data_IF_216014623060
#
_entry.id   IF_216014623060
#
_cell.length_a   1.000
_cell.length_b   1.000
_cell.length_c   1.000
_cell.angle_alpha   90.00
_cell.angle_beta   90.00
_cell.angle_gamma   90.00
#
_symmetry.space_group_name_H-M   'P 1'
#
loop_
_entity.id
_entity.type
_entity.pdbx_description
1 polymer ?
#
# COMPACT_ATOMS: atom_id res chain seq x y z
N UNK A 1 -10.61 4.57 -1.37
CA UNK A 1 -9.73 3.48 -0.54
C UNK A 1 -7.75 3.79 -0.06
N UNK A 2 -8.06 3.63 1.14
CA UNK A 2 -6.61 4.09 1.34
C UNK A 2 -6.31 2.94 1.55
N UNK A 3 -4.43 2.63 0.99
CA UNK A 3 -3.74 1.40 0.55
C UNK A 3 -3.83 1.07 2.35
N UNK A 4 -4.06 0.03 2.39
CA UNK A 4 -3.65 -0.99 3.52
C UNK A 4 -2.20 -1.63 3.74
N UNK A 5 -1.34 -0.78 3.87
CA UNK A 5 0.03 -1.14 3.69
C UNK A 5 0.61 -0.10 5.02
N UNK A 6 0.62 -0.26 5.79
CA UNK A 6 1.15 0.68 6.80
C UNK A 6 1.06 0.08 8.70
N UNK A 7 0.97 -1.63 8.64
CA UNK A 7 1.26 -2.07 10.04
C UNK A 7 1.57 -3.49 9.71
N UNK A 8 3.17 -3.17 9.04
CA UNK A 8 3.99 -4.20 9.68
C UNK A 8 5.72 -4.58 9.14
N UNK A 9 6.14 -3.65 10.34
CA UNK A 9 7.68 -3.79 10.38
C UNK A 9 7.82 -3.46 11.99
N UNK A 10 9.15 -5.21 12.04
CA UNK A 10 9.82 -5.36 13.21
C UNK A 10 9.09 -6.50 13.89
N UNK A 11 9.62 -8.16 13.63
CA UNK A 11 10.00 -8.82 14.77
C UNK A 11 11.37 -9.70 13.78
N UNK A 12 12.48 -9.34 13.94
CA UNK A 12 13.52 -10.00 13.30
C UNK A 12 13.93 -11.18 14.42
N UNK A 13 13.67 -12.22 14.47
CA UNK A 13 13.93 -13.16 15.14
C UNK A 13 15.02 -14.37 14.83
N UNK A 14 16.06 -14.44 14.66
CA UNK A 14 17.09 -15.05 14.33
C UNK A 14 16.93 -16.75 15.17
N UNK A 15 16.23 -17.67 14.03
CA UNK A 15 16.22 -18.70 14.27
C UNK A 15 17.16 -19.53 13.77
N UNK A 16 18.36 -20.00 13.91
CA UNK A 16 19.12 -21.24 13.53
C UNK A 16 18.65 -22.18 13.34
N UNK A 17 17.93 -23.16 12.51
CA UNK A 17 17.53 -24.07 12.36
C UNK A 17 18.72 -25.05 11.09
N UNK A 18 19.10 -26.05 11.45
CA UNK A 18 20.02 -26.56 10.44
C UNK A 18 18.99 -27.66 9.08
N UNK A 19 19.88 -27.08 8.28
CA UNK A 19 19.15 -27.80 6.71
C UNK A 19 19.27 -29.25 6.73
N UNK A 20 17.46 -29.91 6.59
CA UNK A 20 17.39 -30.66 5.96
C UNK A 20 17.10 -30.53 4.90
N UNK A 21 18.43 -30.87 3.56
CA UNK A 21 18.08 -31.33 2.16
C UNK A 21 16.73 -31.86 1.56
N UNK A 22 15.69 -30.73 1.15
CA UNK A 22 14.57 -31.20 0.59
C UNK A 22 14.80 -30.37 -0.95
N UNK A 23 15.72 -30.85 -1.95
CA UNK A 23 15.47 -30.23 -3.25
C UNK A 23 14.36 -29.55 -3.80
N UNK A 24 14.79 -28.55 -4.19
CA UNK A 24 13.88 -27.42 -4.88
C UNK A 24 13.53 -27.61 -6.19
N UNK A 25 13.07 -28.33 -6.34
CA UNK A 25 12.67 -28.75 -7.66
C UNK A 25 10.65 -27.65 -8.47
N UNK A 26 11.53 -26.60 -7.98
CA UNK A 26 10.35 -25.04 -8.68
C UNK A 26 11.00 -24.21 -9.25
N UNK A 27 12.22 -24.51 -10.53
CA UNK A 27 12.15 -23.34 -10.93
C UNK A 27 12.24 -22.95 -12.49
N UNK A 28 11.90 -24.62 -12.94
CA UNK A 28 12.05 -24.33 -14.48
C UNK A 28 10.31 -23.67 -15.42
N UNK A 29 9.53 -24.15 -14.62
CA UNK A 29 8.20 -23.60 -15.33
C UNK A 29 7.71 -22.29 -15.18
N UNK A 30 7.99 -21.79 -14.26
CA UNK A 30 7.57 -20.19 -14.43
C UNK A 30 8.77 -19.19 -15.40
N UNK A 31 9.95 -19.54 -15.02
CA UNK A 31 11.21 -18.89 -15.96
C UNK A 31 10.60 -19.38 -17.80
N UNK A 32 10.39 -20.31 -17.83
CA UNK A 32 9.72 -20.90 -19.40
C UNK A 32 8.48 -19.75 -19.76
N UNK A 33 7.33 -19.84 -18.57
CA UNK A 33 6.19 -18.77 -19.13
C UNK A 33 6.54 -17.43 -19.19
N UNK A 34 7.94 -17.08 -18.38
CA UNK A 34 7.80 -15.67 -18.47
C UNK A 34 8.85 -14.57 -19.55
N UNK A 35 9.57 -15.78 -20.05
CA UNK A 35 11.13 -16.01 -20.87
C UNK A 35 10.74 -15.60 -22.22
N UNK A 36 10.07 -14.46 -22.82
CA UNK A 36 9.57 -14.41 -24.18
C UNK A 36 11.34 -14.01 -25.21
N UNK A 37 11.39 -14.06 -26.14
CA UNK A 37 10.53 -14.93 -27.36
C UNK A 37 9.68 -16.31 -27.10
N UNK A 38 8.67 -16.64 -27.27
CA UNK A 38 7.90 -17.89 -27.03
C UNK A 38 8.36 -18.57 -28.60
N UNK A 39 8.99 -19.72 -28.20
CA UNK A 39 8.95 -20.34 -29.23
C UNK A 39 8.43 -22.11 -29.66
N UNK A 40 7.61 -22.52 -31.03
CA UNK A 40 6.56 -23.30 -30.50
C UNK A 40 6.89 -24.23 -32.26
N UNK A 41 7.29 -25.89 -32.18
CA UNK A 41 7.04 -26.21 -33.14
C UNK A 41 5.80 -26.96 -33.67
N UNK A 42 4.69 -27.44 -34.74
CA UNK A 42 3.43 -27.39 -35.27
C UNK A 42 4.11 -27.97 -36.70
N UNK A 43 3.74 -28.97 -36.97
CA UNK A 43 3.56 -29.86 -38.12
C UNK A 43 4.87 -29.59 -38.84
N UNK A 44 6.03 -29.90 -38.34
CA UNK A 44 7.48 -29.64 -38.66
C UNK A 44 7.62 -28.15 -38.92
N UNK A 45 7.21 -27.14 -38.57
CA UNK A 45 6.93 -25.58 -38.68
C UNK A 45 7.62 -25.00 -37.38
N UNK A 46 8.76 -24.28 -37.17
CA UNK A 46 9.06 -23.73 -36.40
C UNK A 46 8.17 -22.40 -35.86
N UNK A 47 7.79 -21.86 -34.95
CA UNK A 47 6.74 -20.58 -34.66
C UNK A 47 7.20 -19.80 -33.81
N UNK A 48 7.81 -18.39 -33.54
CA UNK A 48 8.38 -17.48 -32.50
C UNK A 48 7.53 -17.09 -32.39
N UNK A 49 6.20 -16.42 -31.60
CA UNK A 49 5.63 -15.57 -30.92
C UNK A 49 6.31 -14.50 -30.06
N UNK A 50 6.70 -13.22 -30.49
CA UNK A 50 7.29 -12.23 -29.33
C UNK A 50 6.31 -11.68 -28.33
N UNK A 51 6.85 -11.03 -27.76
CA UNK A 51 6.24 -10.66 -26.69
C UNK A 51 4.67 -9.70 -27.09
N UNK A 52 3.66 -10.11 -26.56
CA UNK A 52 2.31 -8.90 -26.67
C UNK A 52 2.56 -7.95 -26.65
N UNK A 53 2.12 -6.64 -27.03
CA UNK A 53 1.91 -5.23 -26.44
C UNK A 53 0.46 -5.10 -26.70
N UNK A 54 0.06 -4.16 -25.27
CA UNK A 54 -1.51 -3.98 -25.08
C UNK A 54 -2.13 -3.18 -25.48
N UNK A 55 -3.28 -3.34 -26.69
CA UNK A 55 -3.76 -2.00 -27.04
C UNK A 55 -4.97 -1.67 -25.92
N UNK A 56 -5.81 -2.72 -25.58
CA UNK A 56 -6.43 -2.11 -24.61
C UNK A 56 -7.13 -3.38 -23.38
N UNK A 57 -7.38 -3.12 -22.22
CA UNK A 57 -7.50 -4.05 -21.14
C UNK A 57 -8.81 -3.68 -20.40
N UNK A 58 -10.12 -3.91 -21.00
CA UNK A 58 -11.62 -3.44 -20.66
C UNK A 58 -11.77 -4.51 -19.06
N UNK A 59 -11.64 -3.82 -17.81
CA UNK A 59 -12.28 -4.59 -16.46
C UNK A 59 -10.93 -5.26 -16.51
N UNK A 60 -9.53 -4.73 -16.96
CA UNK A 60 -8.74 -5.80 -16.36
C UNK A 60 -9.01 -7.31 -16.56
N UNK A 61 -10.04 -7.81 -17.53
CA UNK A 61 -10.20 -8.91 -17.44
C UNK A 61 -10.20 -9.56 -19.34
N UNK A 62 -9.55 -8.91 -19.82
CA UNK A 62 -9.67 -8.68 -21.48
C UNK A 62 -8.51 -8.33 -22.14
N UNK A 63 -7.52 -8.92 -22.14
CA UNK A 63 -6.69 -8.18 -22.54
C UNK A 63 -6.65 -8.20 -24.58
N UNK A 64 -6.96 -7.30 -25.18
CA UNK A 64 -6.57 -7.04 -26.53
C UNK A 64 -4.95 -6.73 -26.68
N UNK A 65 -4.61 -7.76 -27.49
CA UNK A 65 -2.84 -7.25 -27.82
C UNK A 65 -2.20 -7.58 -29.13
N UNK A 66 -1.25 -7.32 -29.54
CA UNK A 66 -0.50 -7.15 -30.72
C UNK A 66 0.71 -7.97 -30.91
N UNK A 67 0.89 -9.04 -31.13
CA UNK A 67 2.26 -10.10 -31.05
C UNK A 67 3.12 -9.64 -32.67
N UNK A 68 4.23 -9.80 -32.83
CA UNK A 68 5.15 -10.00 -34.01
C UNK A 68 4.98 -11.97 -33.67
N UNK A 69 5.27 -12.27 -34.85
CA UNK A 69 5.28 -13.88 -35.20
C UNK A 69 6.27 -13.88 -36.32
N UNK A 70 7.00 -14.74 -36.10
CA UNK A 70 8.08 -15.32 -37.07
C UNK A 70 7.44 -16.71 -37.57
N UNK A 71 7.28 -17.34 -38.81
CA UNK A 71 6.84 -18.92 -38.92
C UNK A 71 7.88 -19.39 -39.48
N UNK A 72 8.87 -20.23 -39.43
CA UNK A 72 10.02 -21.15 -40.16
C UNK A 72 9.22 -21.85 -40.66
N UNK A 73 8.77 -22.56 -42.44
CA UNK A 73 8.46 -23.70 -42.53
C UNK A 73 8.99 -24.56 -42.76
N UNK A 74 9.03 -26.47 -42.64
CA UNK A 74 9.71 -27.20 -42.93
C UNK A 74 10.71 -26.96 -44.35
N UNK A 75 11.81 -26.90 -44.17
CA UNK A 75 13.27 -27.05 -44.81
C UNK A 75 13.41 -25.78 -45.47
N UNK A 76 12.24 -24.59 -44.67
CA UNK A 76 13.06 -23.22 -44.87
C UNK A 76 13.70 -22.77 -43.84
N UNK A 77 14.94 -21.86 -44.09
CA UNK A 77 15.69 -21.35 -43.31
C UNK A 77 15.17 -19.53 -43.43
N UNK A 78 14.48 -19.42 -44.07
CA UNK A 78 13.91 -17.62 -43.70
C UNK A 78 12.70 -17.65 -42.97
N UNK A 79 12.58 -16.56 -41.97
CA UNK A 79 11.09 -16.91 -41.44
C UNK A 79 10.31 -16.40 -42.19
N UNK A 80 8.96 -16.32 -42.58
CA UNK A 80 7.81 -15.77 -42.84
C UNK A 80 7.21 -14.58 -41.71
N UNK A 81 7.43 -13.52 -41.67
CA UNK A 81 7.13 -12.46 -40.93
C UNK A 81 5.82 -11.72 -40.89
N UNK A 82 5.25 -11.68 -39.37
CA UNK A 82 3.94 -11.52 -39.76
C UNK A 82 3.61 -10.55 -38.53
N UNK A 83 2.15 -9.99 -38.20
CA UNK A 83 1.85 -9.40 -36.67
C UNK A 83 0.40 -10.44 -36.59
N UNK A 84 -0.26 -10.59 -35.79
CA UNK A 84 -1.20 -10.92 -34.98
C UNK A 84 -1.86 -10.28 -34.04
N UNK A 85 -3.15 -9.97 -33.91
CA UNK A 85 -3.84 -9.39 -32.84
C UNK A 85 -4.76 -10.67 -32.05
N UNK A 86 -4.68 -10.46 -30.89
CA UNK A 86 -5.38 -11.51 -30.08
C UNK A 86 -6.46 -10.75 -29.00
N UNK A 87 -7.22 -11.40 -28.66
CA UNK A 87 -8.28 -11.38 -27.52
C UNK A 87 -7.67 -12.54 -26.46
N UNK A 88 -6.98 -11.97 -25.06
CA UNK A 88 -6.60 -13.11 -24.15
C UNK A 88 -7.72 -12.95 -23.03
N UNK A 89 -7.59 -13.90 -21.84
CA UNK A 89 -8.21 -13.62 -20.59
C UNK A 89 -7.22 -13.63 -19.56
N UNK A 90 -7.20 -12.87 -18.76
CA UNK A 90 -6.36 -12.63 -18.04
C UNK A 90 -6.81 -12.46 -16.57
N UNK A 91 -5.30 -13.03 -15.30
CA UNK A 91 -5.41 -13.11 -14.28
C UNK A 91 -4.34 -11.97 -13.81
N UNK A 92 -4.35 -11.22 -12.98
CA UNK A 92 -3.58 -10.94 -12.29
C UNK A 92 -3.01 -10.68 -10.90
N UNK A 93 -1.90 -11.09 -10.78
CA UNK A 93 -1.03 -11.27 -9.51
C UNK A 93 -0.27 -10.07 -9.13
N UNK A 94 -0.79 -9.03 -8.62
CA UNK A 94 -0.65 -7.47 -8.10
C UNK A 94 0.80 -8.01 -7.16
N UNK A 95 0.60 -8.78 -6.51
CA UNK A 95 1.70 -8.66 -5.57
C UNK A 95 3.29 -9.52 -6.23
N UNK A 96 3.28 -10.25 -7.12
CA UNK A 96 4.70 -10.83 -8.22
C UNK A 96 4.74 -9.77 -8.76
N UNK A 97 3.62 -9.12 -9.62
CA UNK A 97 3.42 -7.67 -10.47
C UNK A 97 3.52 -8.67 -11.63
N UNK A 98 2.85 -9.87 -11.84
CA UNK A 98 2.51 -10.79 -13.28
C UNK A 98 1.45 -10.84 -13.71
N UNK A 99 0.87 -11.22 -14.97
CA UNK A 99 -0.40 -11.71 -15.45
C UNK A 99 -0.01 -12.74 -16.20
N UNK A 100 -0.86 -13.53 -15.58
CA UNK A 100 -1.18 -14.84 -16.52
C UNK A 100 -2.31 -14.61 -17.99
N UNK A 101 -2.08 -15.22 -19.06
CA UNK A 101 -2.76 -15.06 -19.85
C UNK A 101 -3.23 -16.23 -20.99
N UNK A 102 -4.53 -16.27 -20.83
CA UNK A 102 -4.54 -18.08 -21.28
C UNK A 102 -6.18 -17.70 -21.95
N UNK A 103 -7.03 -18.64 -22.90
CA UNK A 103 -8.08 -18.58 -23.76
C UNK A 103 -8.03 -17.74 -25.02
N UNK A 104 -6.42 -17.59 -25.98
CA UNK A 104 -6.01 -16.73 -27.18
C UNK A 104 -7.53 -16.87 -27.74
N UNK A 105 -7.88 -16.03 -28.56
CA UNK A 105 -8.68 -15.82 -29.48
C UNK A 105 -8.05 -15.17 -30.74
N UNK A 106 -7.68 -15.42 -31.98
CA UNK A 106 -7.45 -14.48 -33.42
C UNK A 106 -8.35 -13.40 -33.61
N UNK A 107 -8.05 -12.43 -33.40
CA UNK A 107 -8.71 -10.66 -34.22
C UNK A 107 -8.26 -10.82 -35.56
N UNK A 108 -7.16 -10.85 -35.52
CA UNK A 108 -6.79 -10.48 -37.55
C UNK A 108 -5.15 -10.78 -37.16
N UNK A 109 -4.82 -11.21 -38.48
CA UNK A 109 -3.27 -11.19 -38.56
C UNK A 109 -3.05 -10.40 -39.79
N UNK A 110 -1.46 -10.23 -40.47
CA UNK A 110 -1.17 -9.28 -41.26
C UNK A 110 0.53 -9.89 -41.37
N UNK A 111 0.02 -10.38 -42.57
CA UNK A 111 1.63 -11.05 -43.18
C UNK A 111 2.01 -9.99 -44.53
N UNK A 112 2.75 -9.29 -44.34
CA UNK A 112 3.03 -8.38 -45.72
C UNK A 112 3.74 -8.99 -46.87
N UNK A 113 4.19 -10.23 -46.84
CA UNK A 113 5.00 -11.17 -47.76
C UNK A 113 3.91 -12.29 -48.69
N UNK A 114 2.54 -12.60 -48.04
CA UNK A 114 1.51 -13.39 -48.71
C UNK A 114 0.69 -12.66 -49.41
N UNK A 115 0.19 -13.39 -50.65
CA UNK A 115 -1.03 -13.04 -51.40
C UNK A 115 -2.35 -13.22 -50.35
N UNK A 116 -2.91 -13.05 -50.90
CA UNK A 116 -4.78 -13.12 -49.81
C UNK A 116 -4.78 -14.44 -49.85
N UNK A 117 -4.88 -15.59 -50.70
CA UNK A 117 -5.31 -17.13 -50.24
C UNK A 117 -4.10 -17.79 -49.35
N UNK A 118 -3.35 -17.20 -49.31
CA UNK A 118 -1.60 -17.86 -48.75
C UNK A 118 -2.02 -17.13 -47.36
N UNK A 119 -2.44 -15.68 -46.68
CA UNK A 119 -2.77 -15.10 -45.91
C UNK A 119 -3.72 -16.00 -44.68
N UNK A 120 -4.91 -16.23 -45.46
CA UNK A 120 -6.08 -17.16 -45.14
C UNK A 120 -5.69 -18.16 -44.56
N UNK A 121 -5.03 -18.86 -45.55
CA UNK A 121 -4.15 -20.02 -44.94
C UNK A 121 -3.59 -19.97 -43.79
N UNK A 122 -2.42 -19.58 -43.65
CA UNK A 122 -2.05 -18.73 -42.61
C UNK A 122 -3.07 -18.45 -41.36
N UNK A 123 -4.01 -17.50 -41.34
CA UNK A 123 -4.64 -17.40 -40.30
C UNK A 123 -5.51 -18.56 -39.82
N UNK A 124 -6.33 -19.43 -41.22
CA UNK A 124 -6.83 -20.73 -40.55
C UNK A 124 -5.84 -21.67 -39.69
N UNK A 125 -4.84 -21.90 -40.00
CA UNK A 125 -4.06 -22.40 -38.52
C UNK A 125 -4.10 -21.94 -37.95
N UNK A 126 -3.05 -20.44 -37.83
CA UNK A 126 -3.27 -20.29 -36.21
C UNK A 126 -4.43 -20.20 -35.82
N UNK A 127 -5.46 -19.89 -35.57
CA UNK A 127 -7.00 -20.24 -35.25
C UNK A 127 -7.20 -21.53 -34.43
N UNK A 128 -6.67 -22.66 -35.55
CA UNK A 128 -6.54 -24.27 -34.95
C UNK A 128 -5.58 -24.34 -34.43
N UNK A 129 -4.25 -23.60 -33.73
CA UNK A 129 -3.25 -23.58 -33.06
C UNK A 129 -3.72 -23.01 -31.42
N UNK A 130 -4.25 -22.14 -31.65
CA UNK A 130 -4.45 -21.35 -30.34
C UNK A 130 -5.32 -21.85 -29.28
N UNK A 131 -6.14 -23.04 -29.78
CA UNK A 131 -6.89 -23.65 -27.97
C UNK A 131 -5.86 -24.48 -27.30
N UNK A 132 -4.68 -25.22 -28.11
CA UNK A 132 -3.81 -26.03 -27.49
C UNK A 132 -2.52 -24.96 -26.87
N UNK A 133 -3.04 -23.53 -26.82
CA UNK A 133 -1.50 -23.04 -26.34
C UNK A 133 -1.96 -22.69 -24.80
N UNK A 134 -0.55 -23.26 -24.05
CA UNK A 134 0.02 -23.04 -22.77
C UNK A 134 -0.31 -21.77 -22.32
N UNK A 135 -0.73 -21.82 -20.71
CA UNK A 135 -0.99 -20.46 -20.05
C UNK A 135 0.48 -19.64 -20.37
N UNK A 136 0.34 -18.21 -21.01
CA UNK A 136 1.74 -17.36 -20.59
C UNK A 136 1.69 -16.56 -19.86
N UNK A 137 2.82 -15.58 -19.39
CA UNK A 137 2.66 -15.11 -18.49
C UNK A 137 3.76 -13.57 -19.50
N UNK A 138 3.19 -12.30 -19.02
CA UNK A 138 4.16 -10.72 -18.76
C UNK A 138 4.15 -10.18 -18.07
N UNK A 139 4.87 -9.68 -17.88
CA UNK A 139 5.18 -8.42 -16.29
C UNK A 139 4.13 -7.30 -16.29
N UNK A 140 3.25 -7.16 -15.61
CA UNK A 140 1.77 -6.37 -15.04
C UNK A 140 2.27 -4.51 -15.76
N UNK A 141 4.12 -4.55 -15.55
CA UNK A 141 4.53 -3.12 -16.18
C UNK A 141 4.52 -3.34 -18.06
N UNK A 142 5.05 -4.14 -17.96
CA UNK A 142 5.33 -4.27 -19.29
C UNK A 142 3.76 -3.89 -20.41
N UNK A 143 2.69 -4.42 -19.36
CA UNK A 143 1.69 -4.37 -20.11
C UNK A 143 0.90 -2.95 -20.19
N UNK A 144 1.20 -2.65 -18.83
CA UNK A 144 0.64 -0.92 -18.51
C UNK A 144 1.17 0.03 -19.02
N UNK A 145 2.84 -0.41 -19.56
CA UNK A 145 3.45 0.92 -20.22
C UNK A 145 3.14 0.91 -21.86
N UNK A 146 2.39 -0.41 -22.29
CA UNK A 146 2.26 -0.57 -23.87
C UNK A 146 1.10 -0.32 -24.31
N UNK A 147 -0.12 0.27 -22.84
CA UNK A 147 -1.54 -0.03 -23.05
C UNK A 147 -1.39 1.73 -23.95
N UNK A 148 -2.67 1.65 -24.95
CA UNK A 148 -3.09 2.59 -25.82
C UNK A 148 -3.55 3.98 -25.22
N UNK A 149 -4.48 3.47 -24.24
CA UNK A 149 -5.03 4.29 -23.32
C UNK A 149 -4.40 4.51 -22.28
N UNK A 150 -3.99 5.49 -21.19
CA UNK A 150 -3.49 4.87 -20.07
C UNK A 150 -4.84 5.84 -19.67
N UNK A 151 -5.26 4.99 -18.50
CA UNK A 151 -6.87 5.71 -17.26
C UNK A 151 -6.10 6.89 -16.97
N UNK A 152 -6.22 7.76 -16.80
CA UNK A 152 -6.67 9.65 -16.39
C UNK A 152 -6.52 9.50 -14.48
N UNK A 153 -6.02 9.88 -14.57
CA UNK A 153 -5.88 10.02 -12.20
C UNK A 153 -7.19 10.33 -12.52
N UNK A 154 -7.79 9.81 -12.01
CA UNK A 154 -8.63 11.01 -11.12
C UNK A 154 -8.44 11.56 -10.08
N UNK A 155 -8.78 13.04 -10.39
CA UNK A 155 -8.30 14.02 -9.59
C UNK A 155 -9.42 14.12 -8.29
N UNK A 156 -9.44 13.21 -7.37
CA UNK A 156 -10.20 13.33 -6.36
C UNK A 156 -9.41 14.76 -5.02
N UNK A 157 -9.92 15.68 -4.83
CA UNK A 157 -9.69 16.69 -4.18
C UNK A 157 -9.04 16.34 -2.81
N UNK A 158 -7.88 16.25 -2.96
CA UNK A 158 -7.12 16.07 -1.43
C UNK A 158 -6.44 17.06 -0.28
N UNK A 159 -6.72 17.03 0.86
CA UNK A 159 -6.34 18.07 1.45
C UNK A 159 -4.13 18.02 1.32
N UNK A 160 -3.79 18.95 1.22
CA UNK A 160 -2.43 18.66 1.27
C UNK A 160 -1.74 20.04 1.99
N UNK A 161 -2.83 20.53 3.08
CA UNK A 161 -2.20 21.04 4.18
C UNK A 161 -1.16 20.08 5.33
N UNK A 162 -0.23 20.34 5.20
CA UNK A 162 1.25 19.87 6.49
C UNK A 162 0.69 19.79 7.42
N UNK A 163 0.81 18.15 8.43
CA UNK A 163 0.78 18.06 8.83
C UNK A 163 1.08 18.92 10.29
N UNK A 164 1.10 18.36 11.07
CA UNK A 164 2.24 19.19 12.66
C UNK A 164 3.38 18.21 12.10
N UNK A 165 4.92 18.68 12.15
CA UNK A 165 5.97 18.00 12.13
C UNK A 165 6.62 18.21 13.08
N UNK A 166 6.81 16.65 14.24
CA UNK A 166 8.04 17.18 14.97
C UNK A 166 9.05 16.84 14.96
N UNK A 167 9.97 16.87 15.39
CA UNK A 167 11.87 17.16 15.01
C UNK A 167 12.37 16.68 16.36
N UNK A 168 13.12 15.61 16.17
CA UNK A 168 13.94 15.31 17.59
C UNK A 168 15.32 14.40 16.94
N UNK A 169 16.44 14.60 17.23
CA UNK A 169 17.62 14.10 17.44
C UNK A 169 17.93 12.67 18.26
N UNK A 170 17.04 12.38 19.51
CA UNK A 170 16.83 11.47 20.28
C UNK A 170 15.94 10.98 20.17
N UNK A 171 15.85 9.56 20.75
CA UNK A 171 14.78 8.58 20.25
C UNK A 171 13.66 9.59 20.79
N UNK A 172 12.48 9.41 20.16
CA UNK A 172 11.43 10.17 20.40
C UNK A 172 10.03 9.15 19.78
N UNK A 173 9.15 9.20 20.41
CA UNK A 173 8.01 8.51 19.88
C UNK A 173 6.34 9.87 19.70
N UNK A 174 5.70 9.54 18.86
CA UNK A 174 4.78 10.52 18.81
C UNK A 174 3.11 9.82 18.47
N UNK A 175 2.37 10.18 19.81
CA UNK A 175 1.41 10.10 20.33
C UNK A 175 0.38 10.99 19.83
N UNK A 176 -0.35 10.43 18.87
CA UNK A 176 -1.53 11.05 18.01
C UNK A 176 -2.91 10.95 18.73
N UNK A 177 -3.63 11.55 19.04
CA UNK A 177 -5.11 11.66 19.20
C UNK A 177 -5.91 12.09 18.13
N UNK A 178 -7.44 11.50 17.70
CA UNK A 178 -8.02 11.99 16.36
C UNK A 178 -8.95 12.95 16.97
N UNK A 179 -8.61 14.49 17.34
CA UNK A 179 -9.11 15.32 17.98
C UNK A 179 -8.83 15.20 19.92
N UNK A 180 -9.37 15.35 20.39
CA UNK A 180 -9.38 15.49 21.73
C UNK A 180 -9.33 14.17 22.80
N UNK A 181 -9.01 13.64 23.62
CA UNK A 181 -8.83 11.95 24.02
C UNK A 181 -10.25 11.86 24.26
N UNK A 182 -10.54 10.64 23.61
CA UNK A 182 -12.09 10.15 24.14
C UNK A 182 -11.94 8.53 24.84
N UNK A 183 -12.25 8.45 26.24
CA UNK A 183 -11.95 7.70 27.01
C UNK A 183 -12.95 6.64 27.53
N UNK A 184 -12.86 5.25 27.32
CA UNK A 184 -14.02 4.36 27.63
C UNK A 184 -13.67 3.73 29.38
N UNK A 185 -14.32 3.82 29.94
CA UNK A 185 -14.24 2.86 31.09
C UNK A 185 -14.12 1.35 30.71
N UNK A 186 -12.85 0.71 31.53
CA UNK A 186 -12.28 -0.70 31.41
C UNK A 186 -13.09 -1.58 32.56
N UNK A 187 -14.33 -1.62 32.71
CA UNK A 187 -15.27 -2.64 33.67
C UNK A 187 -15.41 -1.52 34.46
N UNK A 188 -15.53 -2.40 35.63
CA UNK A 188 -15.43 -1.50 37.05
C UNK A 188 -14.27 -0.84 37.38
N UNK A 189 -13.06 -1.53 37.14
CA UNK A 189 -11.36 -0.93 37.51
C UNK A 189 -11.64 0.58 37.67
N UNK A 190 -12.13 1.24 37.40
CA UNK A 190 -11.40 2.72 37.76
C UNK A 190 -10.40 3.56 36.83
N UNK A 191 -10.15 1.99 35.79
CA UNK A 191 -9.55 3.05 34.56
C UNK A 191 -9.71 2.87 33.39
N UNK A 192 -9.80 4.39 32.24
CA UNK A 192 -10.27 4.48 31.69
C UNK A 192 -9.32 4.10 30.47
N UNK A 193 -9.19 3.67 29.32
CA UNK A 193 -8.39 3.50 27.89
C UNK A 193 -8.83 4.81 26.94
N UNK A 194 -7.56 5.19 26.28
CA UNK A 194 -8.47 5.95 25.43
C UNK A 194 -8.26 5.69 23.24
N UNK A 195 -9.46 5.85 23.07
CA UNK A 195 -9.93 4.74 21.99
C UNK A 195 -9.35 5.60 20.40
N UNK A 196 -9.09 6.80 20.72
CA UNK A 196 -8.80 7.48 19.10
C UNK A 196 -7.63 7.91 19.58
N UNK A 197 -6.84 7.09 19.66
CA UNK A 197 -5.17 7.33 19.56
C UNK A 197 -4.36 5.92 19.32
N UNK A 198 -3.21 6.51 18.47
CA UNK A 198 -2.50 5.23 18.23
C UNK A 198 -1.75 4.47 18.86
N UNK A 199 -1.49 4.40 20.40
CA UNK A 199 -0.95 3.99 21.21
C UNK A 199 -1.82 3.76 22.47
N UNK A 200 -1.51 2.62 23.06
CA UNK A 200 -2.12 2.64 24.45
C UNK A 200 -1.85 3.54 25.55
N UNK A 201 -3.01 4.26 25.48
CA UNK A 201 -2.91 5.50 26.49
C UNK A 201 -3.97 5.16 27.58
N UNK A 202 -3.71 5.28 28.86
CA UNK A 202 -4.83 5.58 30.29
C UNK A 202 -4.73 5.85 30.54
N UNK A 203 -6.20 6.43 31.47
CA UNK A 203 -6.53 7.43 32.84
C UNK A 203 -7.36 6.55 33.84
N UNK A 204 -6.90 7.01 35.23
CA UNK A 204 -7.80 7.10 36.42
C UNK A 204 -8.34 7.71 36.27
N UNK A 205 -8.71 9.36 35.95
CA UNK A 205 -9.13 10.55 36.54
C UNK A 205 -8.36 11.36 37.16
N UNK A 206 -7.12 10.93 37.69
CA UNK A 206 -6.07 12.01 38.54
C UNK A 206 -4.65 11.91 37.41
N UNK A 207 -4.42 10.58 36.48
CA UNK A 207 -3.21 10.43 35.94
C UNK A 207 -3.26 10.09 35.00
N UNK A 208 -2.40 10.18 33.40
CA UNK A 208 -2.20 9.64 32.39
C UNK A 208 -1.09 8.48 32.56
N UNK A 209 -1.53 7.39 31.49
CA UNK A 209 -0.62 6.41 31.86
C UNK A 209 -0.53 5.81 29.96
N UNK A 210 0.99 6.22 29.65
CA UNK A 210 1.23 5.54 28.35
C UNK A 210 2.30 4.27 28.56
N UNK A 211 1.79 3.15 27.49
CA UNK A 211 2.81 2.04 27.20
C UNK A 211 3.37 2.17 26.01
N UNK A 212 4.67 2.76 25.95
CA UNK A 212 5.65 2.83 24.97
C UNK A 212 6.38 1.35 25.32
N UNK A 213 6.37 1.12 23.60
CA UNK A 213 8.02 -0.37 23.59
C UNK A 213 7.75 -1.44 24.78
N UNK A 214 6.85 -1.85 25.42
CA UNK A 214 7.30 -2.07 27.24
C UNK A 214 7.25 -1.44 27.95
N UNK A 215 7.63 0.16 28.03
CA UNK A 215 8.11 0.91 29.34
C UNK A 215 7.02 1.83 29.40
N UNK A 216 6.22 1.94 30.63
CA UNK A 216 5.50 2.46 31.12
C UNK A 216 5.59 3.96 31.46
N UNK A 217 5.30 4.82 31.04
CA UNK A 217 5.43 6.28 31.58
C UNK A 217 3.73 7.20 32.30
N UNK A 218 3.87 8.26 32.23
CA UNK A 218 2.74 8.89 33.17
C UNK A 218 2.92 10.31 33.15
N UNK A 219 1.54 10.52 33.23
CA UNK A 219 2.11 12.08 33.41
C UNK A 219 0.82 12.58 34.02
N UNK A 220 0.40 14.11 34.00
CA UNK A 220 -0.75 15.00 35.31
C UNK A 220 -1.78 15.44 34.27
N UNK A 221 -1.21 15.34 32.61
CA UNK A 221 -2.38 15.18 31.44
C UNK A 221 -2.45 14.88 30.33
N UNK A 222 -2.81 14.49 29.14
CA UNK A 222 -2.62 13.87 28.28
C UNK A 222 -1.76 14.64 27.22
N UNK A 223 -1.44 15.29 27.33
CA UNK A 223 -0.58 15.96 26.13
C UNK A 223 0.79 15.95 26.75
N UNK A 224 1.17 15.43 28.17
CA UNK A 224 2.17 15.23 29.03
C UNK A 224 2.47 16.35 29.79
N UNK A 225 3.88 16.53 30.19
CA UNK A 225 5.32 15.50 29.28
C UNK A 225 5.05 14.28 30.36
N UNK A 226 5.03 13.37 29.11
CA UNK A 226 5.46 11.96 29.87
C UNK A 226 6.63 11.92 30.53
N UNK A 227 6.55 11.69 31.91
CA UNK A 227 7.91 10.47 32.75
C UNK A 227 7.83 8.80 32.64
N UNK A 228 9.29 8.60 32.95
CA UNK A 228 9.01 6.66 33.24
C UNK A 228 8.37 6.27 34.20
N UNK A 229 7.37 5.80 34.45
CA UNK A 229 7.12 4.71 36.04
C UNK A 229 7.87 3.71 36.31
N UNK A 230 8.26 3.11 37.59
CA UNK A 230 8.39 1.50 38.03
C UNK A 230 7.16 1.16 38.61
N UNK A 231 5.92 1.99 38.61
CA UNK A 231 4.83 1.45 39.70
C UNK A 231 3.59 1.93 39.00
N UNK A 232 2.44 1.00 39.17
CA UNK A 232 1.04 1.56 38.77
C UNK A 232 0.21 1.31 39.72
N UNK A 233 -1.11 1.87 39.53
CA UNK A 233 -2.36 1.44 40.68
C UNK A 233 -2.67 0.11 40.28
N UNK A 234 -2.45 -0.46 41.55
CA UNK A 234 -3.42 -1.44 41.64
C UNK A 234 -4.32 -1.95 40.75
N UNK A 235 -5.17 -1.00 40.15
CA UNK A 235 -6.18 -1.44 39.21
C UNK A 235 -5.42 -1.82 38.05
N UNK A 236 -4.40 -1.36 37.66
CA UNK A 236 -4.30 -2.02 35.84
C UNK A 236 -3.84 -3.55 36.22
N UNK A 237 -4.04 -4.47 37.45
CA UNK A 237 -3.78 -5.83 37.51
C UNK A 237 -5.42 -5.87 37.15
N UNK A 238 -6.53 -5.87 37.22
CA UNK A 238 -8.16 -5.91 36.38
C UNK A 238 -7.89 -5.86 35.36
N UNK A 239 -7.14 -5.15 34.37
CA UNK A 239 -7.39 -5.21 32.88
C UNK A 239 -8.07 -6.71 32.60
N UNK A 240 -8.72 -6.26 31.31
CA UNK A 240 -9.71 -7.77 31.16
C UNK A 240 -8.18 -8.51 30.09
N UNK A 241 -8.61 -9.72 30.07
CA UNK A 241 -7.89 -10.76 29.73
C UNK A 241 -8.03 -10.76 28.16
N UNK A 242 -8.65 -9.50 27.48
CA UNK A 242 -8.62 -9.87 26.04
C UNK A 242 -7.53 -9.33 25.35
N UNK A 243 -7.86 -9.85 23.97
CA UNK A 243 -6.59 -9.41 23.00
C UNK A 243 -6.34 -8.36 22.59
N UNK A 244 -7.29 -7.52 22.96
CA UNK A 244 -6.33 -6.01 22.93
C UNK A 244 -5.78 -5.62 23.77
N UNK A 245 -5.63 -6.26 25.19
CA UNK A 245 -4.90 -6.00 26.17
C UNK A 245 -3.53 -6.86 26.40
N UNK A 246 -3.30 -7.64 25.34
CA UNK A 246 -2.47 -8.58 25.70
C UNK A 246 -1.33 -7.74 25.95
N UNK A 247 -0.71 -7.19 25.08
CA UNK A 247 0.51 -6.35 25.37
C UNK A 247 1.10 -5.53 26.55
N UNK A 248 -0.59 -4.97 27.06
CA UNK A 248 -0.77 -4.27 28.15
C UNK A 248 -0.38 -5.10 29.23
N UNK A 249 -0.94 -6.52 29.22
CA UNK A 249 -0.92 -7.23 30.32
C UNK A 249 0.79 -7.76 30.38
N UNK A 250 1.32 -8.45 29.56
CA UNK A 250 2.78 -8.41 29.63
C UNK A 250 3.67 -7.43 29.64
N UNK A 251 3.01 -6.28 29.92
CA UNK A 251 4.02 -5.21 30.65
C UNK A 251 4.10 -4.66 31.81
N UNK A 252 3.28 -5.24 32.31
CA UNK A 252 2.63 -5.45 33.90
C UNK A 252 3.35 -6.83 35.00
N UNK A 253 4.02 -6.21 35.82
CA UNK A 253 4.29 -5.15 36.61
C UNK A 253 5.12 -4.33 35.45
N UNK A 254 5.42 -3.34 35.25
CA UNK A 254 6.21 -2.01 35.00
C UNK A 254 7.36 -2.72 35.39
N UNK A 255 8.31 -3.02 34.74
CA UNK A 255 9.71 -3.01 34.00
C UNK A 255 10.73 -1.65 34.14
N UNK A 256 12.04 -1.91 35.19
CA UNK A 256 12.99 -1.22 34.68
C UNK A 256 13.15 -1.34 33.01
N UNK A 257 13.07 -0.17 32.61
CA UNK A 257 14.02 0.03 31.59
C UNK A 257 15.50 -0.24 31.18
N UNK A 258 15.99 -0.92 30.27
CA UNK A 258 17.75 -1.00 30.17
C UNK A 258 17.77 0.67 29.13
N UNK A 259 16.89 1.24 28.48
CA UNK A 259 17.06 2.27 27.81
C UNK A 259 16.44 3.59 28.19
N UNK A 260 17.13 4.71 27.96
CA UNK A 260 16.57 5.82 28.18
C UNK A 260 14.98 5.98 27.58
N UNK A 261 14.60 6.62 28.57
CA UNK A 261 12.94 6.70 27.95
C UNK A 261 12.82 7.89 26.57
N UNK A 262 12.11 7.73 25.34
CA UNK A 262 12.07 8.55 24.46
C UNK A 262 11.16 9.77 25.10
N UNK A 263 11.72 10.91 23.99
CA UNK A 263 10.83 12.12 24.07
C UNK A 263 9.50 11.73 24.06
N UNK A 264 8.61 12.20 24.47
CA UNK A 264 7.10 11.78 24.03
C UNK A 264 6.42 13.56 23.39
N UNK A 265 6.12 13.06 22.26
CA UNK A 265 5.00 14.30 21.44
C UNK A 265 3.83 13.55 21.93
N UNK A 266 3.24 14.56 21.43
CA UNK A 266 1.52 14.42 21.83
C UNK A 266 0.91 15.56 20.80
N UNK A 267 -0.29 15.14 20.04
CA UNK A 267 -0.85 15.94 18.77
C UNK A 267 -2.39 15.05 18.90
N UNK A 268 -3.09 16.18 19.27
CA UNK A 268 -4.75 16.41 19.18
C UNK A 268 -4.93 16.57 17.45
N UNK A 269 -3.75 16.85 16.63
CA UNK A 269 -3.96 17.24 15.25
C UNK A 269 -3.05 16.36 14.12
N UNK A 270 -3.84 15.85 13.12
CA UNK A 270 -3.03 14.94 12.13
C UNK A 270 -1.02 15.65 12.08
N UNK A 271 -0.70 14.84 12.95
CA UNK A 271 0.94 15.07 13.08
C UNK A 271 1.79 13.55 12.74
N UNK A 272 2.75 14.13 12.35
CA UNK A 272 3.98 13.57 11.43
C UNK A 272 5.33 13.23 12.38
N UNK A 273 6.13 12.75 12.35
CA UNK A 273 7.87 13.05 12.89
C UNK A 273 8.45 12.67 12.73
N UNK A 274 9.86 13.52 12.31
CA UNK A 274 11.48 13.20 11.70
C UNK A 274 12.59 12.61 13.09
N UNK A 275 13.15 11.94 12.77
CA UNK A 275 13.88 11.23 13.96
C UNK A 275 15.12 11.38 13.14
N UNK A 276 16.03 12.06 13.54
CA UNK A 276 17.52 11.57 13.40
C UNK A 276 17.96 11.01 14.43
N UNK A 277 19.42 10.29 13.83
CA UNK A 277 20.45 9.98 15.20
C UNK A 277 21.40 11.16 15.29
N UNK A 278 21.02 11.74 16.33
CA UNK A 278 22.12 13.32 16.15
C UNK A 278 21.48 14.03 14.78
N UNK A 279 22.95 15.05 15.03
CA UNK A 279 22.39 15.96 13.70
C UNK A 279 22.86 15.09 12.06
N UNK A 280 21.79 15.84 10.97
CA UNK A 280 21.28 15.49 10.00
C UNK A 280 23.44 15.02 9.34
N UNK A 281 23.31 13.46 8.76
CA UNK A 281 24.28 13.05 8.17
C UNK A 281 23.64 13.16 6.52
N UNK A 282 25.13 13.55 5.81
CA UNK A 282 24.21 13.38 4.29
C UNK A 282 24.39 12.58 3.54
N UNK A 283 24.27 12.29 2.10
CA UNK A 283 25.20 11.28 1.51
C UNK A 283 24.50 12.15 0.02
N UNK A 284 25.28 11.91 -1.20
CA UNK A 284 24.92 12.58 -2.48
C UNK A 284 23.97 11.12 -3.03
N UNK A 285 23.09 11.22 -3.88
CA UNK A 285 22.43 10.60 -4.36
C UNK A 285 23.14 10.90 -5.84
N UNK A 286 23.46 9.63 -6.14
CA UNK A 286 24.07 9.19 -7.69
C UNK A 286 23.36 10.02 -8.84
N UNK A 287 24.30 10.70 -9.67
CA UNK A 287 23.15 11.03 -10.64
C UNK A 287 22.61 12.98 -10.78
N UNK A 288 22.62 13.17 -9.28
CA UNK A 288 21.52 14.18 -8.85
C UNK A 288 22.75 15.42 -8.09
N UNK A 289 22.06 16.42 -7.44
CA UNK A 289 22.24 17.31 -6.56
C UNK A 289 21.88 16.67 -4.86
N UNK A 290 20.97 15.74 -4.99
CA UNK A 290 20.27 15.30 -3.89
C UNK A 290 21.17 14.87 -3.24
N UNK A 291 20.82 15.26 -1.90
CA UNK A 291 21.32 14.21 -0.82
C UNK A 291 20.68 14.12 0.08
N UNK A 292 20.69 12.54 0.42
CA UNK A 292 19.78 11.90 1.68
C UNK A 292 20.11 12.09 3.21
N UNK A 293 19.79 11.93 3.79
CA UNK A 293 19.91 12.12 5.33
C UNK A 293 19.67 10.17 5.58
N UNK A 294 20.97 10.17 5.99
CA UNK A 294 21.20 8.72 5.97
C UNK A 294 20.90 7.97 7.42
N UNK A 295 21.14 8.65 8.75
CA UNK A 295 20.97 8.70 10.13
C UNK A 295 19.61 9.08 10.51
N UNK A 296 18.50 8.65 9.53
CA UNK A 296 17.11 8.41 9.89
C UNK A 296 16.49 7.85 9.66
N UNK A 297 14.75 6.90 10.13
CA UNK A 297 14.27 5.98 9.31
C UNK A 297 13.17 6.64 8.15
N UNK A 298 13.14 8.19 8.38
CA UNK A 298 12.30 9.00 7.43
C UNK A 298 13.09 9.27 6.16
N UNK A 299 12.06 8.98 5.13
CA UNK A 299 12.62 9.32 3.76
C UNK A 299 13.02 11.09 3.77
N UNK A 300 14.01 11.40 3.84
CA UNK A 300 14.34 12.63 3.78
C UNK A 300 15.53 12.83 3.15
N UNK A 301 15.54 13.79 2.10
CA UNK A 301 16.04 14.98 1.67
C UNK A 301 16.21 15.88 1.64
N UNK A 302 17.60 16.44 1.51
CA UNK A 302 18.51 17.96 1.03
C UNK A 302 19.12 18.06 0.19
N UNK A 303 18.43 19.16 -0.52
CA UNK A 303 18.50 20.13 -1.83
C UNK A 303 19.09 20.90 -1.58
N UNK A 304 20.58 21.29 -1.96
CA UNK A 304 22.00 22.15 -1.92
C UNK A 304 21.75 23.58 -2.21
N UNK A 305 21.02 23.08 -3.66
CA UNK A 305 20.99 24.57 -4.31
C UNK A 305 19.87 25.44 -3.67
N UNK A 306 18.49 25.31 -3.14
CA UNK A 306 17.66 25.65 -2.41
C UNK A 306 17.56 25.63 -1.11
N UNK A 307 18.69 25.32 -0.50
CA UNK A 307 18.63 24.71 1.11
C UNK A 307 17.55 24.48 1.73
N UNK A 308 17.13 23.23 0.83
CA UNK A 308 15.58 22.71 1.64
C UNK A 308 15.61 21.24 1.81
N UNK A 309 14.89 21.12 2.90
CA UNK A 309 14.88 19.67 3.38
C UNK A 309 13.17 19.31 2.68
N UNK A 310 13.41 18.20 2.27
CA UNK A 310 12.17 17.37 1.20
C UNK A 310 12.02 16.10 2.36
N UNK A 311 10.97 15.65 2.61
CA UNK A 311 10.20 14.64 3.50
C UNK A 311 9.24 13.60 2.45
N UNK A 312 9.08 12.83 2.34
CA UNK A 312 7.51 11.78 1.77
C UNK A 312 7.04 11.47 3.08
N UNK A 313 5.71 11.73 3.14
CA UNK A 313 4.84 11.51 4.12
C UNK A 313 3.38 10.80 3.71
N UNK A 314 3.24 9.97 3.74
CA UNK A 314 2.02 9.42 2.81
C UNK A 314 1.94 9.67 1.49
N UNK A 315 2.96 9.48 0.59
CA UNK A 315 2.99 9.35 -0.32
C UNK A 315 3.36 10.44 -1.28
N UNK A 316 2.94 12.22 -0.02
CA UNK A 316 2.77 13.00 -0.53
C UNK A 316 4.53 13.50 0.23
N UNK A 317 4.99 14.52 -0.68
CA UNK A 317 6.17 15.71 -0.88
C UNK A 317 5.82 16.60 0.28
N UNK A 318 6.58 17.32 1.24
CA UNK A 318 6.61 18.08 1.83
C UNK A 318 8.17 18.98 1.90
N UNK A 319 8.28 20.11 1.81
CA UNK A 319 9.76 21.00 2.08
C UNK A 319 9.64 21.98 3.22
N UNK A 320 10.67 21.93 4.07
CA UNK A 320 11.17 23.02 4.80
C UNK A 320 12.88 23.67 4.35
N UNK A 321 12.69 24.66 5.31
CA UNK A 321 14.33 25.29 5.28
C UNK A 321 15.20 24.82 6.14
N UNK A 322 14.42 23.85 7.12
CA UNK A 322 14.90 23.30 8.43
C UNK A 322 13.83 22.42 9.25
N UNK A 323 14.46 21.40 9.54
CA UNK A 323 13.65 20.12 10.56
C UNK A 323 12.33 20.57 10.96
N UNK A 324 12.53 21.70 12.11
CA UNK A 324 11.67 22.30 12.42
C UNK A 324 10.18 22.71 11.73
N UNK A 325 10.71 22.86 10.22
CA UNK A 325 9.37 24.13 9.50
C UNK A 325 9.62 25.00 9.49
N UNK A 326 8.63 25.55 9.32
CA UNK A 326 7.34 25.30 8.59
C UNK A 326 8.14 24.53 7.55
N UNK A 327 6.62 23.13 7.20
CA UNK A 327 6.36 22.56 5.73
C UNK A 327 5.37 22.93 5.24
N UNK A 328 5.80 22.52 4.14
CA UNK A 328 5.17 23.16 3.28
C UNK A 328 4.63 21.93 1.82
N UNK A 329 3.41 21.65 1.38
CA UNK A 329 3.37 20.69 0.33
C UNK A 329 4.14 20.90 -0.48
N UNK A 330 4.90 20.25 -1.29
CA UNK A 330 6.41 20.78 -2.33
C UNK A 330 5.73 19.32 -3.72
N UNK A 331 5.01 18.44 -3.85
CA UNK A 331 4.65 16.92 -4.61
C UNK A 331 4.84 18.27 -6.20
N UNK A 332 4.31 18.89 -6.29
CA UNK A 332 4.40 19.52 -7.33
C UNK A 332 5.64 20.55 -7.78
N UNK A 333 6.01 20.89 -6.69
CA UNK A 333 7.49 21.58 -7.28
C UNK A 333 8.88 21.05 -6.68
N UNK A 334 8.35 19.84 -6.35
CA UNK A 334 9.90 18.93 -6.62
C UNK A 334 10.76 19.65 -7.43
N UNK A 335 12.58 19.48 -6.67
CA UNK A 335 13.36 19.54 -8.13
C UNK A 335 13.71 18.47 -9.34
N UNK A 336 13.81 18.73 -9.99
CA UNK A 336 14.32 17.88 -11.55
C UNK A 336 15.09 17.02 -11.26
N UNK A 337 15.89 17.06 -10.33
CA UNK A 337 16.53 15.99 -9.86
C UNK A 337 16.04 14.57 -8.80
N UNK A 338 15.02 14.85 -8.54
CA UNK A 338 14.28 13.80 -7.74
C UNK A 338 13.57 12.93 -9.37
N UNK A 339 13.38 13.25 -10.47
CA UNK A 339 12.98 12.26 -11.51
C UNK A 339 14.17 11.74 -12.16
N UNK A 340 15.52 12.01 -11.53
CA UNK A 340 16.97 11.44 -12.24
C UNK A 340 17.50 10.88 -11.58
N UNK A 341 16.65 10.71 -10.08
CA UNK A 341 17.01 9.02 -9.13
C UNK A 341 17.22 7.96 -10.39
N UNK A 342 18.01 7.22 -10.58
CA UNK A 342 18.40 6.05 -11.05
C UNK A 342 17.30 4.70 -10.79
N UNK A 343 16.83 3.75 -11.30
CA UNK A 343 15.73 2.86 -11.01
C UNK A 343 16.85 2.01 -10.07
N UNK A 344 17.41 1.80 -10.10
CA UNK A 344 18.53 1.00 -9.17
C UNK A 344 19.02 1.65 -8.06
N UNK A 345 18.45 2.80 -7.79
CA UNK A 345 19.07 3.34 -6.72
C UNK A 345 18.63 2.97 -5.33
N UNK A 346 19.51 2.99 -4.07
CA UNK A 346 18.86 2.61 -2.68
C UNK A 346 17.41 3.59 -3.22
N UNK A 347 17.19 4.64 -3.27
CA UNK A 347 16.28 5.75 -3.34
C UNK A 347 15.12 5.86 -4.23
N UNK A 348 15.15 4.60 -4.97
CA UNK A 348 14.04 4.46 -6.35
C UNK A 348 13.04 3.91 -5.61
N UNK A 349 12.71 3.56 -4.35
CA UNK A 349 11.49 3.59 -4.05
C UNK A 349 10.90 4.81 -3.87
N UNK A 350 11.38 6.16 -3.80
CA UNK A 350 10.45 7.40 -3.72
C UNK A 350 9.60 7.62 -5.43
N UNK A 351 10.57 7.11 -6.40
CA UNK A 351 9.88 7.66 -7.29
C UNK A 351 8.83 7.51 -8.32
N UNK A 352 7.63 6.37 -7.63
CA UNK A 352 6.31 6.56 -7.40
C UNK A 352 5.32 7.19 -6.89
N UNK A 353 6.43 8.19 -6.21
CA UNK A 353 5.89 9.36 -5.16
C UNK A 353 6.60 11.02 -6.42
N UNK A 354 7.03 10.91 -6.91
CA UNK A 354 7.45 11.48 -7.73
C UNK A 354 7.09 12.03 -8.86
N UNK A 355 6.14 12.74 -9.18
CA UNK A 355 4.91 13.22 -10.82
C UNK A 355 6.47 13.35 -11.76
N UNK A 356 5.85 12.64 -12.74
CA UNK A 356 6.33 12.87 -14.48
C UNK A 356 7.43 11.47 -14.27
N UNK A 357 7.56 10.63 -13.69
CA UNK A 357 8.16 9.32 -13.36
C UNK A 357 7.37 8.76 -14.06
N UNK A 358 8.22 7.54 -15.01
CA UNK A 358 7.45 5.98 -15.05
C UNK A 358 6.85 5.29 -14.20
N UNK A 359 7.57 5.32 -12.83
CA UNK A 359 7.31 4.41 -11.62
C UNK A 359 5.68 5.40 -11.24
N UNK A 360 5.20 6.17 -11.22
CA UNK A 360 4.40 7.23 -10.78
C UNK A 360 3.47 7.25 -11.77
N UNK A 361 3.20 7.29 -13.14
CA UNK A 361 2.59 7.00 -13.46
C UNK A 361 1.63 5.15 -13.67
N UNK A 362 2.97 4.56 -13.25
CA UNK A 362 3.05 2.89 -13.04
C UNK A 362 1.59 2.80 -11.83
N UNK A 363 2.11 3.81 -10.73
CA UNK A 363 1.77 3.25 -9.61
C UNK A 363 -0.09 3.96 -10.21
N UNK A 364 -0.20 4.70 -10.56
CA UNK A 364 -1.29 5.37 -10.40
C UNK A 364 -2.45 4.42 -11.53
N UNK A 365 -1.63 3.79 -12.70
CA UNK A 365 -2.41 2.86 -13.47
C UNK A 365 -2.32 1.55 -12.46
N UNK A 366 -1.96 1.08 -11.60
CA UNK A 366 -1.94 0.36 -10.52
C UNK A 366 -3.32 0.26 -9.86
N UNK A 367 -2.78 1.45 -8.88
CA UNK A 367 -4.06 1.23 -8.22
C UNK A 367 -5.52 1.58 -8.50
N UNK A 368 -5.60 1.29 -9.74
CA UNK A 368 -6.97 1.22 -10.52
C UNK A 368 -7.51 -0.21 -11.21
N UNK A 369 -6.47 -0.61 -10.43
CA UNK A 369 -6.38 -2.05 -10.44
C UNK A 369 -6.68 -3.38 -9.50
N UNK A 370 -8.58 -3.41 -9.85
CA UNK A 370 -9.55 -3.59 -8.37
C UNK A 370 -8.88 -5.24 -8.03
N UNK A 371 -8.37 -4.63 -6.85
CA UNK A 371 -8.20 -6.09 -5.91
C UNK A 371 -9.10 -7.01 -5.51
N UNK A 372 -9.23 -8.71 -6.05
CA UNK A 372 -10.02 -9.69 -5.19
C UNK A 372 -9.86 -10.06 -4.53
N UNK A 373 -10.51 -10.25 -3.38
CA UNK A 373 -10.27 -11.00 -2.16
C UNK A 373 -11.60 -12.05 -2.31
N UNK A 374 -11.16 -13.73 -1.67
CA UNK A 374 -12.58 -14.24 -1.57
C UNK A 374 -12.45 -14.44 0.12
N UNK A 375 -13.61 -14.07 0.53
CA UNK A 375 -14.21 -13.44 1.98
C UNK A 375 -15.62 -14.86 2.43
N UNK A 376 -14.86 -15.92 3.23
CA UNK A 376 -16.07 -17.01 3.35
C UNK A 376 -17.21 -15.84 4.49
N UNK A 377 -18.57 -15.89 3.86
CA UNK A 377 -19.75 -15.31 4.40
C UNK A 377 -19.43 -15.22 5.89
N UNK A 378 -19.94 -16.86 6.36
CA UNK A 378 -20.20 -17.06 7.46
C UNK A 378 -18.73 -17.17 8.55
N UNK A 379 -17.75 -16.83 8.22
CA UNK A 379 -16.78 -16.63 9.22
C UNK A 379 -16.34 -15.17 9.41
N UNK A 380 -16.74 -13.75 8.83
CA UNK A 380 -16.44 -12.22 9.08
C UNK A 380 -17.43 -11.93 10.14
N UNK A 381 -17.02 -12.15 11.26
CA UNK A 381 -17.77 -11.17 12.32
C UNK A 381 -17.13 -10.15 12.64
N UNK A 382 -17.92 -8.68 13.28
CA UNK A 382 -17.54 -7.59 13.20
C UNK A 382 -18.34 -7.26 15.14
N UNK A 383 -17.76 -6.65 15.64
CA UNK A 383 -18.31 -6.13 17.11
C UNK A 383 -17.71 -4.80 17.36
N UNK A 384 -18.90 -3.53 17.02
CA UNK A 384 -18.05 -2.00 16.71
C UNK A 384 -18.18 -1.89 18.37
N UNK A 385 -17.39 -1.21 19.06
CA UNK A 385 -17.39 -0.67 20.55
C UNK A 385 -17.43 0.92 20.50
N UNK A 386 -17.99 1.44 21.06
CA UNK A 386 -18.03 2.72 21.32
C UNK A 386 -18.04 3.42 22.79
N UNK A 387 -17.52 4.57 23.18
CA UNK A 387 -16.87 5.20 24.19
C UNK A 387 -18.96 5.79 24.57
N UNK A 388 -19.76 4.87 25.34
CA UNK A 388 -21.04 5.65 25.93
C UNK A 388 -22.23 5.30 23.96
N UNK A 389 -22.85 6.08 23.88
CA UNK A 389 -23.92 6.27 22.78
C UNK A 389 -23.00 6.68 21.31
N UNK A 390 -23.34 6.11 20.49
CA UNK A 390 -22.41 6.59 19.49
C UNK A 390 -22.81 8.00 18.39
N UNK A 391 -21.17 8.54 19.07
CA UNK A 391 -21.06 10.30 18.40
C UNK A 391 -20.59 9.96 16.46
N UNK A 392 -21.37 11.21 16.20
CA UNK A 392 -21.03 11.14 14.66
C UNK A 392 -21.19 12.63 14.41
N UNK A 393 -19.81 13.30 13.57
CA UNK A 393 -19.40 14.24 12.74
C UNK A 393 -19.12 13.92 11.54
N UNK A 394 -19.62 15.21 10.76
CA UNK A 394 -19.92 15.31 9.78
C UNK A 394 -17.86 15.46 8.88
N UNK A 395 -18.16 14.35 7.92
CA UNK A 395 -16.43 14.73 7.07
C UNK A 395 -16.71 15.76 6.20
N UNK A 396 -16.12 16.87 6.01
CA UNK A 396 -15.99 18.06 5.25
C UNK A 396 -15.82 17.96 3.72
N UNK A 397 -17.08 18.50 2.92
CA UNK A 397 -16.76 18.37 1.44
C UNK A 397 -17.99 17.01 0.92
N UNK A 398 -18.49 16.36 1.51
CA UNK A 398 -19.00 15.43 1.60
C UNK A 398 -21.02 15.29 2.38
N UNK A 399 -21.54 14.63 1.72
CA UNK A 399 -22.75 13.94 2.74
C UNK A 399 -23.15 12.90 3.44
N UNK A 400 -21.90 12.79 4.17
CA UNK A 400 -21.45 11.59 5.04
C UNK A 400 -21.17 11.77 6.78
N UNK A 401 -21.21 11.16 7.53
CA UNK A 401 -20.82 11.39 9.02
C UNK A 401 -19.61 10.26 9.40
N UNK A 402 -18.88 10.39 9.87
CA UNK A 402 -18.13 9.69 10.50
C UNK A 402 -18.03 9.57 12.65
N UNK A 403 -18.13 8.33 13.15
CA UNK A 403 -18.15 7.84 14.63
C UNK A 403 -16.72 8.50 15.01
N UNK A 404 -16.71 9.56 16.23
CA UNK A 404 -15.41 9.56 16.72
C UNK A 404 -15.15 9.42 18.03
N UNK A 405 -16.42 8.80 18.31
CA UNK A 405 -15.73 7.87 19.97
C UNK A 405 -16.35 6.36 19.82
N UNK A 406 -15.22 6.02 18.94
CA UNK A 406 -14.68 4.29 18.59
C UNK A 406 -13.39 4.60 17.65
N UNK A 407 -12.54 3.22 18.04
CA UNK A 407 -11.69 3.43 17.20
C UNK A 407 -12.00 2.36 15.95
N UNK A 408 -12.95 2.59 14.99
CA UNK A 408 -13.00 2.15 13.70
C UNK A 408 -13.56 3.10 13.32
N UNK A 409 -13.43 2.89 12.00
CA UNK A 409 -13.95 3.99 10.71
C UNK A 409 -14.98 4.10 10.46
N UNK A 410 -16.26 4.00 11.47
CA UNK A 410 -17.49 3.59 11.13
C UNK A 410 -18.52 5.07 10.36
N UNK A 411 -18.66 5.05 8.78
CA UNK A 411 -19.16 6.01 7.87
C UNK A 411 -20.67 5.87 7.99
N UNK A 412 -21.50 7.00 8.35
CA UNK A 412 -22.87 6.59 8.01
C UNK A 412 -23.15 7.75 6.47
N UNK A 413 -24.33 7.07 6.03
CA UNK A 413 -24.18 7.78 4.72
C UNK A 413 -25.81 6.73 4.18
N UNK A 414 -26.41 7.54 3.94
CA UNK A 414 -28.19 7.47 3.09
C UNK A 414 -28.48 6.45 4.34
N UNK A 415 -28.85 6.87 5.43
CA UNK A 415 -29.82 5.94 6.65
C UNK A 415 -28.84 4.74 6.99
N UNK A 416 -27.34 4.71 6.00
CA UNK A 416 -26.94 2.96 6.76
C UNK A 416 -25.65 3.44 7.52
N UNK A 417 -24.74 2.38 7.69
CA UNK A 417 -24.03 2.73 8.46
C UNK A 417 -22.66 1.53 7.91
N UNK A 418 -21.32 2.17 7.83
CA UNK A 418 -20.02 1.24 6.78
C UNK A 418 -19.39 1.59 7.43
N UNK A 419 -18.24 0.19 7.37
CA UNK A 419 -17.31 0.00 7.85
C UNK A 419 -16.37 -0.83 7.34
N UNK A 420 -14.80 -0.46 6.81
CA UNK A 420 -13.97 -1.31 6.68
C UNK A 420 -13.21 -2.10 7.65
N UNK A 421 -13.01 -3.11 7.93
CA UNK A 421 -12.71 -4.01 8.59
C UNK A 421 -11.44 -5.08 8.40
N UNK A 422 -9.98 -5.26 8.36
CA UNK A 422 -9.30 -6.43 8.06
C UNK A 422 -9.39 -6.41 5.85
N UNK A 423 -9.35 -5.38 5.63
CA UNK A 423 -9.60 -5.52 3.95
C UNK A 423 -11.28 -4.99 2.99
N UNK A 424 -12.46 -5.45 4.34
CA UNK A 424 -13.15 -5.74 4.10
C UNK A 424 -14.59 -4.86 4.35
N UNK A 425 -15.48 -4.51 3.63
CA UNK A 425 -16.77 -3.53 4.25
C UNK A 425 -17.93 -4.60 4.67
N UNK A 426 -18.46 -3.57 5.68
CA UNK A 426 -19.51 -4.25 6.65
C UNK A 426 -20.29 -3.22 6.26
N UNK A 427 -21.64 -3.50 6.37
CA UNK A 427 -22.77 -2.52 6.19
C UNK A 427 -23.91 -2.67 7.49
N UNK A 428 -24.23 -2.16 8.24
CA UNK A 428 -25.81 -1.95 8.81
C UNK A 428 -26.65 -1.27 9.04
N UNK A 429 -27.56 -1.49 10.04
CA UNK A 429 -28.50 -0.48 9.93
C UNK A 429 -28.98 0.38 11.15
N UNK A 430 -27.39 0.07 11.80
CA UNK A 430 -27.87 0.86 13.42
C UNK A 430 -25.94 0.68 13.10
N UNK A 431 -25.54 1.74 13.98
CA UNK A 431 -24.14 2.09 14.13
C UNK A 431 -23.81 1.16 15.18
N UNK A 432 -24.55 0.24 15.94
CA UNK A 432 -23.76 -1.25 16.61
C UNK A 432 -24.20 -2.38 16.11
N UNK A 433 -24.77 -2.10 14.98
CA UNK A 433 -25.22 -3.41 13.92
C UNK A 433 -26.50 -4.07 14.39
N UNK A 434 -26.85 -5.53 13.24
CA UNK A 434 -26.26 -6.25 13.15
C UNK A 434 -25.08 -5.35 11.66
N UNK A 435 -23.74 -6.06 12.05
CA UNK A 435 -23.21 -5.86 11.06
C UNK A 435 -23.09 -7.28 10.12
N UNK A 436 -23.17 -7.13 8.56
CA UNK A 436 -22.71 -7.89 7.63
C UNK A 436 -22.29 -7.24 6.61
N UNK A 437 -21.56 -8.77 5.94
CA UNK A 437 -20.77 -7.88 4.71
C UNK A 437 -21.27 -7.17 3.39
N UNK A 438 -20.94 -6.04 3.14
CA UNK A 438 -21.43 -4.83 2.14
C UNK A 438 -21.17 -6.11 0.96
N UNK A 439 -22.43 -5.70 0.26
CA UNK A 439 -22.48 -6.24 -1.13
C UNK A 439 -21.96 -5.50 -2.15
N UNK A 440 -22.54 -4.01 -1.99
CA UNK A 440 -21.62 -3.05 -2.42
C UNK A 440 -21.30 -1.64 -1.40
N UNK A 441 -20.52 -1.04 -1.45
CA UNK A 441 -20.28 0.31 -1.12
C UNK A 441 -21.24 1.19 -1.79
N UNK A 442 -21.58 2.05 -1.49
CA UNK A 442 -21.93 3.76 -1.55
C UNK A 442 -20.66 4.47 -2.25
N UNK A 443 -20.52 4.88 -3.65
CA UNK A 443 -19.89 5.58 -4.67
C UNK A 443 -19.22 6.76 -3.92
N UNK A 444 -20.20 7.38 -2.80
CA UNK A 444 -19.68 8.50 -2.10
C UNK A 444 -18.70 8.48 -1.48
N UNK A 445 -18.60 7.12 -0.36
CA UNK A 445 -17.77 6.84 0.44
C UNK A 445 -16.25 7.08 -0.32
N UNK A 446 -16.11 6.88 -2.03
CA UNK A 446 -14.58 6.76 -2.33
C UNK A 446 -14.77 8.43 -2.78
N UNK A 447 -15.58 9.62 -2.22
CA UNK A 447 -15.24 11.11 -2.27
C UNK A 447 -14.42 11.16 -1.14
N UNK A 448 -14.61 11.05 -0.15
CA UNK A 448 -13.76 11.24 1.30
C UNK A 448 -12.44 11.48 0.55
N UNK A 449 -11.97 12.68 1.42
CA UNK A 449 -10.78 13.24 1.11
C UNK A 449 -9.49 12.66 1.39
#
# INVERSE_FOLDING_TARGET
MLPVAQVFQFATICLVLAGLLVGQARSETTEAATAWPHTLTRNGATVVVYQPQAIAWPEHKTLTARAAIAITRPGERAPLLGTIELTLTTETDAESGIISLSNPKLESSHFPALDTAQAALIEQKIRQALPDMQIKQVPLSAVLLSLKEKPAASDVPVDNNPPVVFYSEKPASLVVFDGDPVLVQIGNTGISYAVNTNWYVFSNGGAWYLLNNGQWLSSSTAEGPYKPITTLPKAFGSIPADKNFADVRKAIPPRAGNKPAPIIFVSTKPAEIIITAGAPQFALVAGTSLQVVKNTPNTLFFEPSSSRFFVLFSGRWFAASGLNGPWRFATNELPADFAMISADSPQASVLPSVPGTTQAELAVMKANIPQQATVQKNAAKLTVVYAGPPQFKPIPGTSMTYAVNTAFDVIETGGRYYVCYQGVWFTGASPNGPWVLAESVPEVIYTIP
#
